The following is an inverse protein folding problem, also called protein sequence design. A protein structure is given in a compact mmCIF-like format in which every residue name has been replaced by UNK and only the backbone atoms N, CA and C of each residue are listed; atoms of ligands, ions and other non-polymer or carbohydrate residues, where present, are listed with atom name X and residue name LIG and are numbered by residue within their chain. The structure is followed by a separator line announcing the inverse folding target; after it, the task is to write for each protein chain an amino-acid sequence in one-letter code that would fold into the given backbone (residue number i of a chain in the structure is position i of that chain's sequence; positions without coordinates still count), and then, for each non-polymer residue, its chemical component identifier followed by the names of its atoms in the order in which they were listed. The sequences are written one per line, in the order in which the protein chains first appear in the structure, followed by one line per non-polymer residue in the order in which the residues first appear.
data_IF_000458222107
#
_entry.id   IF_000458222107
#
_cell.length_a   1.000
_cell.length_b   1.000
_cell.length_c   1.000
_cell.angle_alpha   90.00
_cell.angle_beta   90.00
_cell.angle_gamma   90.00
#
_symmetry.space_group_name_H-M   'P 1'
#
loop_
_entity.id
_entity.type
_entity.pdbx_description
1 polymer ?
#
# COMPACT_ATOMS: atom_id res chain seq x y z
N UNK A 1 -8.47 33.15 15.99
CA UNK A 1 -9.07 31.67 16.32
C UNK A 1 -8.75 31.54 14.47
N UNK A 2 -7.84 30.46 14.50
CA UNK A 2 -7.42 29.74 13.10
C UNK A 2 -7.55 28.40 12.74
N UNK A 3 -8.83 28.14 11.84
CA UNK A 3 -9.35 27.12 11.47
C UNK A 3 -8.37 26.89 10.66
N UNK A 4 -7.47 25.62 10.90
CA UNK A 4 -6.18 24.74 10.07
C UNK A 4 -7.39 23.92 9.36
N UNK A 5 -7.42 23.69 7.98
CA UNK A 5 -8.91 22.60 7.77
C UNK A 5 -7.60 21.54 6.72
N UNK A 6 -8.29 20.79 7.57
CA UNK A 6 -7.26 19.46 7.03
C UNK A 6 -7.40 18.80 5.40
N UNK A 7 -6.75 19.46 4.55
CA UNK A 7 -6.48 19.75 3.14
C UNK A 7 -5.85 18.35 2.66
N UNK A 8 -4.59 17.44 3.58
CA UNK A 8 -3.85 16.42 3.13
C UNK A 8 -4.99 14.63 3.00
N UNK A 9 -5.33 14.85 3.29
CA UNK A 9 -6.28 13.65 3.73
C UNK A 9 -7.08 13.22 2.12
N UNK A 10 -7.66 14.44 1.51
CA UNK A 10 -8.46 14.44 0.24
C UNK A 10 -7.90 14.22 -0.66
N UNK A 11 -6.65 14.77 -0.43
CA UNK A 11 -5.82 14.66 -1.92
C UNK A 11 -5.07 13.17 -2.16
N UNK A 12 -4.98 12.55 -1.12
CA UNK A 12 -4.36 11.02 -1.09
C UNK A 12 -5.50 9.84 -1.37
N UNK A 13 -6.65 10.19 -1.03
CA UNK A 13 -7.60 9.46 -1.37
C UNK A 13 -8.54 9.97 -2.85
N UNK A 14 -7.94 11.20 -3.43
CA UNK A 14 -8.44 11.03 -4.48
C UNK A 14 -7.47 10.38 -5.61
N UNK A 15 -6.10 10.45 -5.40
CA UNK A 15 -5.17 9.47 -6.42
C UNK A 15 -5.83 8.04 -6.08
N UNK A 16 -5.85 7.97 -5.06
CA UNK A 16 -6.05 6.25 -5.04
C UNK A 16 -7.17 6.12 -5.62
N UNK A 17 -8.44 6.72 -5.84
CA UNK A 17 -9.23 7.16 -6.33
C UNK A 17 -9.46 7.08 -7.70
N UNK A 18 -8.66 7.94 -8.03
CA UNK A 18 -8.08 8.06 -9.76
C UNK A 18 -7.25 6.82 -10.31
N UNK A 19 -6.39 6.31 -9.64
CA UNK A 19 -6.09 5.32 -9.68
C UNK A 19 -7.01 3.28 -9.61
N UNK A 20 -7.96 3.85 -8.94
CA UNK A 20 -9.11 3.23 -8.94
C UNK A 20 -10.21 3.12 -9.99
N UNK A 21 -9.92 4.31 -10.55
CA UNK A 21 -10.66 4.64 -11.95
C UNK A 21 -10.21 3.63 -12.86
N UNK A 22 -8.79 4.07 -13.18
CA UNK A 22 -8.01 3.70 -14.01
C UNK A 22 -7.89 1.61 -14.09
N UNK A 23 -8.04 1.48 -13.20
CA UNK A 23 -8.10 -0.14 -13.14
C UNK A 23 -9.21 -0.78 -12.89
N UNK A 24 -10.70 -0.09 -12.68
CA UNK A 24 -11.89 -0.31 -13.13
C UNK A 24 -12.10 -0.93 -14.14
N UNK A 25 -11.45 0.03 -15.31
CA UNK A 25 -11.74 -0.08 -16.87
C UNK A 25 -10.97 -0.99 -17.46
N UNK A 26 -9.75 -2.13 -16.71
CA UNK A 26 -9.31 -3.16 -17.75
C UNK A 26 -10.24 -4.71 -16.85
N UNK A 27 -11.27 -4.40 -16.09
CA UNK A 27 -12.02 -5.55 -15.77
C UNK A 27 -11.77 -6.35 -14.72
N UNK A 28 -10.58 -6.12 -13.67
CA UNK A 28 -10.23 -6.46 -12.21
C UNK A 28 -11.95 -6.13 -11.28
N UNK A 29 -11.71 -7.74 -10.71
CA UNK A 29 -13.15 -7.75 -9.24
C UNK A 29 -13.14 -6.87 -8.64
N UNK A 30 -13.97 -6.66 -8.20
CA UNK A 30 -14.20 -5.50 -6.80
C UNK A 30 -13.45 -5.64 -5.72
N UNK A 31 -13.71 -7.06 -5.36
CA UNK A 31 -13.22 -7.94 -4.49
C UNK A 31 -11.49 -8.00 -4.02
N UNK A 32 -11.26 -8.12 -5.45
CA UNK A 32 -9.61 -7.85 -5.82
C UNK A 32 -8.64 -6.69 -5.75
N UNK A 33 -9.26 -5.56 -5.83
CA UNK A 33 -9.25 -4.25 -5.80
C UNK A 33 -9.65 -4.11 -4.44
N UNK A 34 -10.08 -4.52 -3.43
CA UNK A 34 -10.60 -3.85 -1.67
C UNK A 34 -9.29 -4.57 -1.22
N UNK A 35 -8.60 -5.54 -1.32
CA UNK A 35 -7.78 -6.38 -0.61
C UNK A 35 -6.31 -5.74 -1.17
N UNK A 36 -5.94 -4.72 -2.36
CA UNK A 36 -5.17 -4.38 -2.49
C UNK A 36 -4.73 -3.54 -1.65
N UNK A 37 -5.85 -2.25 -1.51
CA UNK A 37 -6.02 -1.14 -1.03
C UNK A 37 -6.17 -1.48 0.26
N UNK A 38 -6.78 -2.60 1.31
CA UNK A 38 -6.20 -2.55 2.42
C UNK A 38 -4.67 -3.09 2.91
N UNK A 39 -4.31 -3.68 2.30
CA UNK A 39 -2.43 -3.38 2.56
C UNK A 39 -1.80 -2.02 2.32
N UNK A 40 -2.37 -1.69 0.94
CA UNK A 40 -1.91 -0.13 0.68
C UNK A 40 -2.00 0.78 2.56
N UNK A 41 -2.94 0.55 2.77
CA UNK A 41 -3.81 1.48 4.46
C UNK A 41 -3.22 0.80 5.47
N UNK A 42 -2.79 -0.48 5.42
CA UNK A 42 -2.08 -1.05 6.63
C UNK A 42 -0.54 -0.63 6.51
N UNK A 43 0.24 -0.73 5.48
CA UNK A 43 1.43 0.03 5.26
C UNK A 43 1.80 1.27 5.67
N UNK A 44 0.67 2.18 4.85
CA UNK A 44 0.26 3.57 5.45
C UNK A 44 0.23 3.79 6.93
N UNK A 45 -0.45 2.89 7.62
CA UNK A 45 -0.67 3.04 9.11
C UNK A 45 0.51 2.52 9.90
N UNK A 46 0.91 1.33 9.46
CA UNK A 46 2.04 1.16 10.19
C UNK A 46 3.37 2.15 10.21
N UNK A 47 3.45 2.69 8.95
CA UNK A 47 4.60 3.81 9.09
C UNK A 47 4.13 4.97 9.72
N UNK A 48 2.77 5.35 9.51
CA UNK A 48 2.22 6.78 10.29
C UNK A 48 2.75 6.57 12.27
N UNK A 49 2.24 5.15 12.22
CA UNK A 49 2.29 4.96 13.78
C UNK A 49 3.82 4.72 14.53
N UNK A 50 4.75 4.48 13.22
CA UNK A 50 6.55 4.36 13.65
C UNK A 50 7.12 5.87 13.93
N UNK A 51 6.19 6.55 13.58
CA UNK A 51 6.49 8.44 13.50
C UNK A 51 5.94 9.06 14.99
N UNK A 52 6.59 9.94 15.45
CA UNK A 52 6.24 10.79 16.27
C UNK A 52 4.71 11.41 16.21
N UNK A 53 3.77 11.60 17.38
CA UNK A 53 4.22 11.05 18.59
C UNK A 53 4.09 9.59 18.91
N UNK A 54 4.06 8.62 18.40
CA UNK A 54 3.86 7.23 18.16
C UNK A 54 5.33 6.95 18.21
N UNK A 55 5.68 5.15 18.52
CA UNK A 55 7.34 4.72 18.10
C UNK A 55 6.87 2.86 18.11
N UNK A 56 5.79 2.73 17.83
CA UNK A 56 5.27 1.39 17.61
C UNK A 56 6.03 0.60 16.34
N UNK A 57 6.80 -0.18 16.83
CA UNK A 57 7.23 -0.87 15.72
C UNK A 57 6.47 -2.45 15.39
N UNK A 58 5.81 -2.51 14.04
CA UNK A 58 5.11 -3.72 13.82
C UNK A 58 6.01 -4.74 12.70
N UNK A 59 7.31 -4.09 12.66
CA UNK A 59 8.03 -5.55 12.15
C UNK A 59 7.93 -5.38 10.74
N UNK A 60 7.94 -4.27 10.15
CA UNK A 60 8.16 -4.32 8.80
C UNK A 60 9.24 -4.37 8.45
N UNK A 61 10.39 -4.81 7.76
CA UNK A 61 11.50 -4.46 6.93
C UNK A 61 11.50 -3.13 6.38
N UNK A 62 12.80 -2.59 6.58
CA UNK A 62 13.14 -1.32 5.96
C UNK A 62 12.63 -1.58 4.44
N UNK A 63 13.36 -2.83 3.86
CA UNK A 63 13.31 -2.46 2.30
C UNK A 63 11.85 -2.95 2.10
N UNK A 64 10.89 -3.04 2.97
CA UNK A 64 9.36 -3.24 2.41
C UNK A 64 8.54 -2.14 3.36
N UNK A 65 9.18 -1.13 3.74
CA UNK A 65 8.22 0.09 4.53
C UNK A 65 7.68 0.75 3.49
N UNK A 66 6.54 2.02 3.71
CA UNK A 66 5.92 2.56 3.15
C UNK A 66 6.63 3.54 2.08
N UNK A 67 7.94 3.85 2.85
CA UNK A 67 8.77 4.75 1.96
C UNK A 67 9.21 3.95 0.52
N UNK A 68 9.92 3.10 1.11
CA UNK A 68 10.37 1.61 0.05
C UNK A 68 9.75 2.04 -1.60
N UNK A 69 8.00 1.89 -1.00
CA UNK A 69 7.02 2.20 -2.01
C UNK A 69 7.15 3.74 -2.75
N UNK A 70 6.79 4.46 -1.67
CA UNK A 70 6.82 5.77 -2.12
C UNK A 70 7.76 6.38 -3.24
N UNK A 71 9.18 5.85 -2.80
CA UNK A 71 10.51 6.35 -4.06
C UNK A 71 10.39 5.65 -5.09
N UNK A 72 9.54 4.41 -5.34
CA UNK A 72 9.75 4.05 -6.87
C UNK A 72 8.25 4.40 -7.57
N UNK A 73 8.47 4.00 -8.92
CA UNK A 73 7.36 4.22 -10.22
C UNK A 73 7.71 2.67 -11.15
N UNK A 74 6.62 2.98 -11.83
CA UNK A 74 6.54 2.01 -12.92
C UNK A 74 6.96 0.43 -13.05
N UNK A 75 7.53 -0.12 -13.72
CA UNK A 75 7.81 -1.47 -13.55
C UNK A 75 8.77 -1.75 -12.19
N UNK A 76 9.55 -0.65 -11.58
CA UNK A 76 10.03 -0.92 -10.63
C UNK A 76 9.37 -1.11 -9.48
N UNK A 77 8.20 0.09 -9.11
CA UNK A 77 7.14 -0.32 -8.20
C UNK A 77 6.19 -1.62 -8.42
N UNK A 78 6.05 -1.76 -9.75
CA UNK A 78 5.86 -3.06 -9.86
C UNK A 78 6.46 -4.42 -9.19
N UNK A 79 7.44 -4.88 -9.39
CA UNK A 79 8.28 -6.03 -9.35
C UNK A 79 8.81 -6.10 -7.68
N UNK A 80 8.55 -4.33 -6.70
CA UNK A 80 8.52 -4.12 -5.67
C UNK A 80 7.86 -4.07 -4.84
N UNK A 81 6.73 -4.27 -5.23
CA UNK A 81 5.34 -4.39 -4.64
C UNK A 81 5.42 -5.81 -4.34
N UNK A 82 5.30 -6.47 -5.59
CA UNK A 82 5.19 -7.84 -5.81
C UNK A 82 6.08 -8.40 -4.56
N UNK A 83 7.43 -8.23 -4.67
CA UNK A 83 8.61 -8.82 -3.61
C UNK A 83 7.74 -8.67 -2.21
N UNK A 84 6.99 -7.35 -1.48
CA UNK A 84 6.52 -6.50 -0.67
C UNK A 84 6.02 -7.64 -0.12
N UNK A 85 4.86 -7.70 -1.06
CA UNK A 85 3.38 -8.60 -0.66
C UNK A 85 3.91 -9.95 -0.30
N UNK A 86 4.80 -10.55 -1.03
CA UNK A 86 5.28 -12.26 -1.15
C UNK A 86 6.35 -12.15 0.47
N UNK A 87 7.09 -11.69 0.73
CA UNK A 87 7.72 -11.59 1.63
C UNK A 87 6.64 -11.23 2.77
N UNK A 88 6.45 -10.29 3.07
CA UNK A 88 5.33 -10.33 3.98
C UNK A 88 4.30 -11.17 4.63
N UNK A 89 3.89 -11.80 3.26
CA UNK A 89 3.05 -13.31 3.63
C UNK A 89 3.71 -14.52 3.96
N UNK A 90 4.38 -14.18 4.04
CA UNK A 90 5.88 -15.38 4.42
C UNK A 90 6.34 -15.34 6.04
N UNK A 91 6.06 -13.83 6.38
CA UNK A 91 6.67 -13.95 8.07
C UNK A 91 5.29 -14.75 9.05
N UNK A 92 6.07 -14.75 10.22
CA UNK A 92 5.30 -15.16 11.30
C UNK A 92 4.85 -14.31 11.88
N UNK A 93 3.65 -14.02 12.72
CA UNK A 93 2.51 -13.51 13.47
C UNK A 93 1.51 -12.73 12.42
N UNK A 94 1.71 -11.51 13.44
CA UNK A 94 0.39 -10.27 12.55
C UNK A 94 0.74 -10.30 10.73
N UNK A 95 2.12 -10.01 10.31
CA UNK A 95 2.21 -9.66 9.09
C UNK A 95 2.12 -11.13 8.64
N UNK A 96 2.92 -12.04 8.40
CA UNK A 96 1.66 -12.92 7.99
C UNK A 96 0.68 -13.43 8.19
N UNK A 97 -0.29 -13.10 8.95
CA UNK A 97 -1.66 -13.40 9.11
C UNK A 97 -2.75 -12.42 8.18
N UNK A 98 -1.98 -11.10 8.08
CA UNK A 98 -2.68 -9.99 6.99
C UNK A 98 -2.56 -10.55 6.13
N UNK A 99 -0.96 -10.42 5.37
CA UNK A 99 -0.56 -10.90 3.80
C UNK A 99 -0.92 -12.19 3.53
N UNK A 100 -1.03 -13.41 3.98
CA UNK A 100 -1.29 -14.50 4.06
C UNK A 100 -1.77 -14.78 2.80
N UNK A 101 -2.61 -14.00 2.35
CA UNK A 101 -3.68 -14.57 1.25
C UNK A 101 -3.11 -13.42 -0.10
N UNK A 102 -2.37 -12.82 0.16
CA UNK A 102 -2.00 -11.12 -1.09
C UNK A 102 -1.13 -12.23 -1.99
N UNK A 103 -2.09 -12.28 -3.04
CA UNK A 103 -1.66 -12.65 -4.80
C UNK A 103 -1.90 -11.71 -5.39
N UNK A 104 -0.67 -11.29 -5.79
CA UNK A 104 -0.52 -10.15 -6.84
C UNK A 104 -1.54 -10.60 -7.83
N UNK A 105 -2.35 -10.23 -8.62
CA UNK A 105 -3.52 -10.45 -9.48
C UNK A 105 -3.27 -8.94 -10.94
N UNK A 106 -2.38 -8.26 -10.44
CA UNK A 106 -1.93 -7.45 -11.46
C UNK A 106 -1.05 -8.04 -12.38
N UNK A 107 -1.33 -8.01 -13.66
CA UNK A 107 -1.22 -8.34 -14.83
C UNK A 107 -0.11 -7.70 -15.85
N UNK A 108 0.30 -6.62 -15.63
CA UNK A 108 1.06 -5.55 -16.09
C UNK A 108 1.90 -4.44 -15.68
N UNK A 109 2.81 -5.20 -15.91
CA UNK A 109 4.31 -4.65 -15.05
C UNK A 109 4.79 -2.99 -15.49
N UNK A 110 3.83 -2.62 -16.11
CA UNK A 110 3.90 -0.85 -16.45
C UNK A 110 3.25 -0.06 -15.75
N UNK A 111 2.28 -0.37 -14.55
CA UNK A 111 1.19 0.09 -13.97
C UNK A 111 1.26 0.60 -12.54
N UNK A 112 2.68 0.43 -12.18
CA UNK A 112 2.47 0.89 -11.31
C UNK A 112 3.82 2.46 -10.86
N UNK A 113 3.84 2.83 -12.11
CA UNK A 113 4.10 4.52 -11.59
C UNK A 113 3.55 4.98 -11.27
#
# INVERSE_FOLDING_TARGET
MTTTQNHTSNTIVQKVWSFCHMLRDDGVSYGDYLEQITYLIFLKMAFEYSQPPYKRDVGIPEEYNWKSLTDRTGAELESHYLALLRDLSMRKGLLGQIFAKAQNKIQDPAKLS
#
